data_IF_614070050951
#
_entry.id   IF_614070050951
#
_cell.length_a   1.000
_cell.length_b   1.000
_cell.length_c   1.000
_cell.angle_alpha   90.00
_cell.angle_beta   90.00
_cell.angle_gamma   90.00
#
_symmetry.space_group_name_H-M   'P 1'
#
loop_
_entity.id
_entity.type
_entity.pdbx_description
1 polymer ?
#
# COMPACT_ATOMS: atom_id res chain seq x y z
N UNK A 1 22.16 68.04 -13.14
CA UNK A 1 22.93 66.96 -13.91
C UNK A 1 23.30 65.85 -12.57
N UNK A 2 25.04 65.86 -11.25
CA UNK A 2 25.35 65.65 -10.60
C UNK A 2 24.60 64.82 -9.16
N UNK A 3 23.19 65.51 -9.38
CA UNK A 3 22.54 64.76 -8.35
C UNK A 3 22.05 63.61 -9.15
N UNK A 4 21.32 63.47 -10.19
CA UNK A 4 21.06 62.60 -10.95
C UNK A 4 21.76 61.51 -11.50
N UNK A 5 23.28 61.35 -11.40
CA UNK A 5 23.91 61.20 -11.31
C UNK A 5 24.54 59.74 -10.27
N UNK A 6 24.38 60.33 -9.17
CA UNK A 6 24.70 60.03 -7.85
C UNK A 6 23.45 58.88 -7.80
N UNK A 7 22.16 59.52 -7.88
CA UNK A 7 20.86 58.35 -7.96
C UNK A 7 20.74 57.32 -8.84
N UNK A 8 21.37 57.32 -9.95
CA UNK A 8 21.78 56.24 -10.61
C UNK A 8 22.60 55.22 -10.60
N UNK A 9 23.93 55.80 -9.78
CA UNK A 9 25.14 54.55 -9.21
C UNK A 9 24.47 54.44 -8.14
N UNK A 10 23.96 55.04 -7.12
CA UNK A 10 23.11 54.12 -6.00
C UNK A 10 22.13 53.31 -6.23
N UNK A 11 21.34 53.21 -7.73
CA UNK A 11 20.22 52.12 -8.00
C UNK A 11 20.82 50.83 -8.66
N UNK A 12 22.55 51.66 -9.47
CA UNK A 12 23.05 50.41 -9.56
C UNK A 12 23.95 49.59 -8.78
N UNK A 13 24.28 50.26 -7.82
CA UNK A 13 25.01 49.96 -6.48
C UNK A 13 23.44 48.92 -5.70
N UNK A 14 22.56 49.15 -5.69
CA UNK A 14 21.22 48.60 -5.18
C UNK A 14 21.02 47.59 -6.14
N UNK A 15 20.87 47.62 -6.97
CA UNK A 15 20.93 46.29 -8.13
C UNK A 15 21.72 44.88 -7.87
N UNK A 16 23.43 45.99 -7.92
CA UNK A 16 24.27 44.48 -8.10
C UNK A 16 24.15 43.82 -6.75
N UNK A 17 24.26 44.62 -5.76
CA UNK A 17 23.93 44.32 -4.09
C UNK A 17 22.63 43.38 -3.82
N UNK A 18 21.50 43.77 -4.97
CA UNK A 18 20.17 42.72 -4.60
C UNK A 18 20.78 41.31 -5.78
N UNK A 19 21.11 41.38 -6.67
CA UNK A 19 21.53 40.31 -7.54
C UNK A 19 23.08 39.62 -6.87
N UNK A 20 23.53 39.70 -6.21
CA UNK A 20 25.00 39.06 -5.08
C UNK A 20 24.45 38.83 -4.45
N UNK A 21 23.25 39.10 -3.71
CA UNK A 21 22.87 38.67 -2.86
C UNK A 21 21.89 37.66 -3.12
N UNK A 22 21.42 37.43 -4.30
CA UNK A 22 20.25 36.83 -4.53
C UNK A 22 20.88 35.34 -4.96
N UNK A 23 22.16 34.88 -4.80
CA UNK A 23 22.97 33.93 -4.85
C UNK A 23 23.22 33.18 -3.50
N UNK A 24 23.10 33.78 -2.17
CA UNK A 24 23.27 33.20 -1.22
C UNK A 24 21.97 32.37 -0.60
N UNK A 25 21.84 31.31 -1.36
CA UNK A 25 21.14 30.51 -0.72
C UNK A 25 22.05 30.02 0.25
N UNK A 26 21.78 29.84 1.84
CA UNK A 26 22.54 29.45 2.44
C UNK A 26 22.87 28.24 2.94
N UNK A 27 22.47 27.11 1.98
CA UNK A 27 22.48 25.66 1.81
C UNK A 27 23.33 25.60 0.03
N UNK A 28 24.44 24.83 0.12
CA UNK A 28 24.36 24.16 -1.83
C UNK A 28 23.48 23.72 -1.77
N UNK A 29 23.13 23.69 -3.21
CA UNK A 29 22.05 23.05 -3.75
C UNK A 29 22.12 21.51 -3.50
N UNK A 30 23.30 20.97 -3.85
CA UNK A 30 24.14 19.60 -3.80
C UNK A 30 23.49 19.01 -2.47
N UNK A 31 23.47 19.58 -1.44
CA UNK A 31 23.37 19.01 -0.17
C UNK A 31 22.01 19.42 0.41
N UNK A 32 21.57 20.06 -0.36
CA UNK A 32 19.85 19.91 0.05
C UNK A 32 18.85 19.19 -1.18
N UNK A 33 19.25 18.82 -2.18
CA UNK A 33 18.55 18.33 -3.66
C UNK A 33 18.56 16.97 -3.42
N UNK A 34 17.19 16.81 -2.46
CA UNK A 34 16.63 15.83 -2.29
C UNK A 34 15.62 14.79 -3.41
N UNK A 35 14.98 15.90 -4.19
CA UNK A 35 13.82 15.33 -4.94
C UNK A 35 14.17 14.86 -6.89
N UNK A 36 13.71 13.65 -7.00
CA UNK A 36 14.02 13.67 -8.42
C UNK A 36 12.81 13.86 -9.67
N UNK A 37 12.54 15.27 -10.11
CA UNK A 37 11.81 16.03 -10.74
C UNK A 37 10.97 14.90 -11.87
N UNK A 38 12.31 13.97 -12.76
CA UNK A 38 11.66 13.22 -13.96
C UNK A 38 11.64 11.64 -13.03
N UNK A 39 10.24 11.36 -13.08
CA UNK A 39 10.39 10.72 -12.13
C UNK A 39 9.83 9.42 -13.18
N UNK A 40 9.80 9.61 -14.55
CA UNK A 40 9.59 8.77 -15.74
C UNK A 40 10.59 8.49 -15.92
N UNK A 41 12.01 8.62 -15.92
CA UNK A 41 13.22 7.85 -15.62
C UNK A 41 13.72 6.62 -14.98
N UNK A 42 13.23 6.96 -13.57
CA UNK A 42 13.36 5.79 -12.57
C UNK A 42 12.80 4.59 -12.99
N UNK A 43 13.73 3.67 -12.94
CA UNK A 43 13.76 2.13 -13.45
C UNK A 43 13.35 1.47 -11.90
N UNK A 44 14.17 1.95 -10.84
CA UNK A 44 14.36 0.93 -9.58
C UNK A 44 14.66 1.91 -8.67
N UNK A 45 13.50 1.20 -7.17
CA UNK A 45 13.59 2.13 -6.35
C UNK A 45 14.09 0.79 -5.25
N UNK A 46 15.50 1.23 -4.53
CA UNK A 46 15.77 -0.11 -3.63
C UNK A 46 15.77 0.91 -1.87
N UNK A 47 15.12 -0.25 -1.27
CA UNK A 47 15.07 0.33 0.47
C UNK A 47 16.00 -0.71 1.04
N UNK A 48 16.46 -0.17 2.17
CA UNK A 48 17.30 -1.58 3.28
C UNK A 48 16.62 -0.44 4.66
N UNK A 49 16.92 -1.73 5.65
CA UNK A 49 16.10 -1.06 6.93
C UNK A 49 17.69 -1.40 7.78
N UNK A 50 17.43 -0.73 9.04
CA UNK A 50 18.04 -1.14 10.53
C UNK A 50 18.65 -2.48 10.92
N UNK A 51 17.54 -3.38 10.32
CA UNK A 51 17.06 -4.65 10.95
C UNK A 51 17.40 -5.74 9.97
N UNK A 52 18.37 -5.86 8.59
CA UNK A 52 18.58 -5.94 7.83
C UNK A 52 17.30 -6.23 6.68
N UNK A 53 16.26 -5.64 6.57
CA UNK A 53 15.52 -6.19 5.47
C UNK A 53 15.59 -5.01 4.46
N UNK A 54 15.57 -5.61 3.19
CA UNK A 54 15.75 -5.08 2.53
C UNK A 54 14.05 -5.25 1.07
N UNK A 55 13.94 -4.58 0.48
CA UNK A 55 13.09 -4.42 -0.64
C UNK A 55 13.20 -4.00 -1.83
N UNK A 56 13.54 -4.50 -2.78
CA UNK A 56 13.81 -3.60 -4.55
C UNK A 56 12.03 -3.38 -5.16
N UNK A 57 11.90 -2.58 -5.91
CA UNK A 57 11.17 -1.89 -6.39
C UNK A 57 11.37 -1.71 -7.71
N UNK A 58 10.99 -2.51 -8.99
CA UNK A 58 11.54 -2.06 -10.28
C UNK A 58 10.43 -2.16 -11.47
N UNK A 59 10.75 -1.55 -12.15
CA UNK A 59 9.91 -1.57 -13.53
C UNK A 59 10.55 -2.79 -14.42
N UNK A 60 9.46 -3.45 -14.77
CA UNK A 60 9.51 -4.45 -15.91
C UNK A 60 8.86 -4.38 -17.25
N UNK A 61 8.75 -4.13 -18.11
CA UNK A 61 8.48 -4.13 -19.30
C UNK A 61 7.06 -3.32 -18.69
N UNK A 62 7.13 -1.94 -18.22
CA UNK A 62 6.20 -1.01 -18.36
C UNK A 62 5.14 -1.87 -16.63
N UNK A 63 5.26 -3.04 -16.30
CA UNK A 63 5.09 -2.87 -14.84
C UNK A 63 5.90 -2.94 -13.81
N UNK A 64 5.77 -2.43 -12.40
CA UNK A 64 6.32 -1.92 -11.50
C UNK A 64 6.36 -3.44 -10.23
N UNK A 65 7.06 -4.50 -10.20
CA UNK A 65 7.27 -5.68 -9.38
C UNK A 65 7.98 -5.16 -8.35
N UNK A 66 7.73 -6.10 -7.00
CA UNK A 66 8.66 -5.87 -6.07
C UNK A 66 9.03 -7.35 -5.93
N UNK A 67 10.33 -7.25 -5.29
CA UNK A 67 11.18 -7.96 -5.33
C UNK A 67 12.18 -9.10 -6.96
N UNK A 68 11.63 -8.46 -7.97
CA UNK A 68 11.22 -9.06 -9.47
C UNK A 68 10.12 -10.06 -9.31
N UNK A 69 9.29 -10.08 -8.73
CA UNK A 69 8.40 -11.60 -8.09
C UNK A 69 6.81 -11.10 -8.23
N UNK A 70 6.31 -9.65 -6.99
CA UNK A 70 5.18 -9.56 -7.53
C UNK A 70 4.63 -8.15 -7.51
N UNK A 71 3.54 -8.27 -8.22
CA UNK A 71 2.91 -6.90 -8.73
C UNK A 71 2.94 -6.26 -7.58
N UNK A 72 3.18 -4.40 -8.00
CA UNK A 72 3.36 -3.59 -6.75
C UNK A 72 1.71 -3.13 -6.91
N UNK A 73 1.26 -2.68 -5.32
CA UNK A 73 -0.22 -2.05 -5.91
C UNK A 73 0.19 -0.73 -6.07
N UNK A 74 -0.57 -0.03 -7.37
CA UNK A 74 -0.80 0.57 -8.15
C UNK A 74 -0.52 2.18 -7.25
N UNK A 75 -1.72 2.32 -5.92
CA UNK A 75 -1.35 3.53 -5.60
C UNK A 75 -0.28 3.39 -4.59
N UNK A 76 0.62 2.49 -4.30
CA UNK A 76 2.00 2.58 -3.38
C UNK A 76 3.16 2.90 -4.15
N UNK A 77 2.96 2.84 -6.08
CA UNK A 77 4.11 3.30 -6.86
C UNK A 77 3.54 4.85 -6.98
N UNK A 78 2.25 5.09 -6.88
CA UNK A 78 1.72 6.68 -7.44
C UNK A 78 2.53 7.62 -6.13
N UNK A 79 2.11 6.97 -4.75
CA UNK A 79 2.60 7.54 -3.84
C UNK A 79 3.93 8.02 -3.81
N UNK A 80 4.36 6.97 -3.98
CA UNK A 80 6.20 6.81 -3.93
C UNK A 80 6.86 7.95 -4.96
N UNK A 81 7.03 7.32 -6.14
CA UNK A 81 6.82 8.65 -7.21
C UNK A 81 6.50 9.86 -7.14
N UNK A 82 4.91 10.11 -7.13
CA UNK A 82 4.88 11.76 -6.35
C UNK A 82 5.63 12.48 -5.31
N UNK A 83 6.06 11.12 -4.13
CA UNK A 83 6.72 11.74 -2.91
C UNK A 83 8.38 12.42 -3.41
N UNK A 84 8.80 11.27 -4.11
CA UNK A 84 10.10 11.39 -4.99
C UNK A 84 9.98 12.54 -5.71
N UNK A 85 9.07 13.14 -6.19
CA UNK A 85 8.97 14.25 -7.02
C UNK A 85 8.61 15.29 -6.33
N UNK A 86 8.18 15.90 -5.30
CA UNK A 86 7.72 16.63 -4.44
C UNK A 86 7.64 17.00 -3.16
N UNK A 87 9.38 16.39 -2.92
CA UNK A 87 9.43 16.47 -1.72
C UNK A 87 10.94 17.47 -1.76
N UNK A 88 10.52 18.57 -0.63
CA UNK A 88 11.35 19.89 -0.58
C UNK A 88 11.64 19.88 0.90
N UNK A 89 12.83 20.54 1.08
CA UNK A 89 13.77 21.04 2.07
C UNK A 89 13.00 22.40 3.02
N UNK A 90 12.19 21.90 4.03
CA UNK A 90 11.78 22.78 4.98
C UNK A 90 12.80 23.66 5.44
N UNK A 91 13.75 23.66 6.37
CA UNK A 91 14.56 23.95 6.72
C UNK A 91 15.79 22.90 7.56
N UNK A 92 17.44 23.40 7.44
CA UNK A 92 17.85 22.53 7.89
C UNK A 92 17.49 22.04 9.83
N UNK A 93 18.10 20.46 9.92
CA UNK A 93 18.04 20.76 11.28
C UNK A 93 19.10 21.84 12.35
N UNK A 94 18.10 22.06 13.29
CA UNK A 94 19.23 23.04 14.40
C UNK A 94 20.21 22.56 14.83
N UNK A 95 21.44 23.41 15.21
CA UNK A 95 22.74 22.42 15.41
C UNK A 95 22.55 21.82 17.05
N UNK A 96 21.67 22.04 17.85
CA UNK A 96 21.50 22.08 19.06
C UNK A 96 20.56 20.43 19.28
N UNK A 97 20.13 19.98 18.06
CA UNK A 97 19.89 19.03 18.04
C UNK A 97 20.02 18.07 16.92
N UNK A 98 20.77 18.35 16.41
CA UNK A 98 21.69 17.81 15.21
C UNK A 98 22.39 16.30 14.96
N UNK A 99 23.26 16.24 16.55
CA UNK A 99 23.63 14.88 16.62
C UNK A 99 22.94 13.91 17.31
N UNK A 100 22.00 14.52 17.78
CA UNK A 100 20.58 14.11 18.09
C UNK A 100 20.09 13.24 17.23
N UNK A 101 19.74 13.82 15.88
CA UNK A 101 18.82 13.42 14.52
C UNK A 101 19.84 12.74 13.94
N UNK A 102 21.11 12.49 13.93
CA UNK A 102 22.08 11.86 13.20
C UNK A 102 22.21 10.39 13.98
N UNK A 103 21.88 10.52 15.00
CA UNK A 103 22.08 8.99 16.00
C UNK A 103 20.94 8.26 15.71
N UNK A 104 19.65 9.63 15.46
CA UNK A 104 18.70 8.57 15.45
C UNK A 104 18.79 7.95 14.15
N UNK A 105 18.98 8.65 12.84
CA UNK A 105 19.01 8.46 11.69
C UNK A 105 20.22 6.67 11.22
N UNK A 106 21.12 7.41 12.20
CA UNK A 106 21.78 6.04 11.83
C UNK A 106 21.17 4.68 13.01
N UNK A 107 20.46 4.93 13.62
CA UNK A 107 20.17 3.49 14.17
C UNK A 107 18.61 2.70 13.44
N UNK A 108 17.49 4.15 13.00
CA UNK A 108 16.22 3.97 12.64
C UNK A 108 16.01 4.09 11.25
N UNK A 109 16.60 5.55 10.36
CA UNK A 109 16.43 5.48 9.16
C UNK A 109 16.23 4.26 8.47
N UNK A 110 15.56 4.42 7.56
CA UNK A 110 15.07 3.34 6.11
C UNK A 110 16.22 4.40 4.95
N UNK A 111 17.04 3.35 4.45
CA UNK A 111 18.03 3.78 3.43
C UNK A 111 17.44 3.86 2.09
N UNK A 112 17.33 4.97 1.01
CA UNK A 112 15.75 4.77 -0.08
C UNK A 112 17.25 5.29 -1.24
N UNK A 113 17.47 4.25 -2.14
CA UNK A 113 17.86 4.35 -3.56
C UNK A 113 17.31 4.41 -4.98
N UNK A 114 17.45 5.08 -5.28
CA UNK A 114 16.68 5.86 -6.75
C UNK A 114 18.15 5.29 -7.73
N UNK A 115 17.22 4.95 -8.79
CA UNK A 115 18.21 4.76 -10.02
C UNK A 115 17.05 4.82 -11.40
N UNK A 116 17.79 5.31 -12.22
CA UNK A 116 17.36 5.65 -13.35
C UNK A 116 17.92 4.97 -14.33
N UNK A 117 18.48 5.57 -15.37
CA UNK A 117 19.65 4.93 -16.79
C UNK A 117 20.13 3.59 -16.06
N UNK A 118 21.04 4.13 -14.86
CA UNK A 118 21.78 3.13 -14.66
C UNK A 118 21.50 2.02 -13.63
N UNK A 119 21.42 1.21 -13.11
CA UNK A 119 20.87 0.21 -12.79
C UNK A 119 21.98 -0.30 -11.56
N UNK A 120 23.27 -0.19 -12.22
CA UNK A 120 24.33 -0.16 -11.23
C UNK A 120 24.49 0.67 -9.98
N UNK A 121 24.54 1.97 -10.64
CA UNK A 121 24.37 3.56 -9.88
C UNK A 121 23.27 3.90 -9.43
N UNK A 122 22.78 4.34 -8.24
CA UNK A 122 22.18 4.84 -7.41
C UNK A 122 22.65 6.63 -8.17
N UNK A 123 21.44 6.81 -8.94
CA UNK A 123 21.01 8.60 -9.21
C UNK A 123 21.04 9.29 -7.92
N UNK A 124 20.51 9.02 -6.63
CA UNK A 124 19.60 9.59 -5.55
C UNK A 124 19.82 8.60 -4.46
N UNK A 125 20.84 8.77 -3.57
CA UNK A 125 20.42 8.20 -2.10
C UNK A 125 19.97 9.45 -1.13
N UNK A 126 19.49 8.73 -0.22
CA UNK A 126 19.09 9.12 1.03
C UNK A 126 18.39 8.86 1.93
N UNK A 127 18.50 9.03 3.71
CA UNK A 127 17.59 8.52 4.32
C UNK A 127 16.72 8.85 4.96
N UNK A 128 15.73 8.21 5.05
CA UNK A 128 14.39 8.74 5.56
C UNK A 128 14.27 8.49 7.14
N UNK A 129 14.28 9.32 7.98
CA UNK A 129 13.70 9.04 9.37
C UNK A 129 12.32 9.24 9.97
N UNK A 130 12.49 9.33 10.86
CA UNK A 130 11.07 9.98 11.88
C UNK A 130 10.43 11.45 11.73
N UNK A 131 9.21 11.34 12.36
CA UNK A 131 8.52 12.52 12.14
C UNK A 131 9.44 13.94 12.44
N UNK A 132 9.33 15.07 12.06
CA UNK A 132 9.76 16.28 12.51
C UNK A 132 8.84 16.81 13.58
N UNK A 133 9.21 17.37 14.63
CA UNK A 133 8.46 17.87 15.88
C UNK A 133 7.15 18.53 15.79
N UNK A 134 6.60 19.10 14.39
CA UNK A 134 5.42 19.77 14.16
C UNK A 134 4.66 18.80 13.34
N UNK A 135 5.05 17.84 13.56
CA UNK A 135 4.24 16.27 12.50
C UNK A 135 4.33 16.50 11.22
N UNK A 136 5.08 17.53 10.81
CA UNK A 136 4.71 18.15 9.13
C UNK A 136 6.20 18.22 8.57
N UNK A 137 6.00 16.85 8.03
CA UNK A 137 8.10 16.35 7.28
C UNK A 137 8.53 15.12 7.99
N UNK A 138 9.81 14.87 7.57
CA UNK A 138 10.75 13.59 8.52
C UNK A 138 11.50 14.18 8.20
N UNK A 139 13.12 13.53 9.12
CA UNK A 139 13.87 14.12 9.31
C UNK A 139 14.84 13.34 8.27
N UNK A 140 15.78 13.71 6.86
CA UNK A 140 16.26 12.92 6.38
C UNK A 140 17.55 13.64 5.88
N UNK A 141 18.63 12.54 5.52
CA UNK A 141 19.91 12.89 5.20
C UNK A 141 20.23 12.67 3.58
N UNK A 142 20.82 13.54 3.21
CA UNK A 142 21.33 12.96 1.76
C UNK A 142 22.92 12.10 1.99
N UNK A 143 23.32 11.24 1.04
CA UNK A 143 24.71 10.37 1.34
C UNK A 143 25.35 11.01 0.99
N UNK A 144 26.32 10.82 1.30
CA UNK A 144 28.14 12.14 1.70
C UNK A 144 27.57 13.35 2.03
N UNK A 145 26.11 13.57 2.91
CA UNK A 145 26.31 15.03 3.40
C UNK A 145 26.51 15.04 4.90
N UNK A 146 26.76 15.54 5.45
CA UNK A 146 26.88 15.78 7.14
C UNK A 146 25.46 16.54 7.83
N UNK A 147 25.00 17.25 6.95
CA UNK A 147 23.83 17.94 7.47
C UNK A 147 22.58 17.55 7.17
N UNK A 148 21.80 17.14 8.00
CA UNK A 148 20.35 16.54 8.08
C UNK A 148 19.22 17.87 8.28
N UNK A 149 18.21 17.40 7.64
CA UNK A 149 17.27 18.64 7.09
C UNK A 149 16.08 18.03 7.45
N UNK A 150 14.60 18.48 7.34
CA UNK A 150 13.51 18.23 7.78
C UNK A 150 13.13 18.57 6.01
N UNK A 151 12.34 17.46 5.92
CA UNK A 151 11.88 17.17 4.49
C UNK A 151 10.51 17.35 4.75
N UNK A 152 9.55 17.84 3.72
CA UNK A 152 8.15 17.81 3.47
C UNK A 152 7.70 17.45 2.23
N UNK A 153 6.14 17.65 2.04
CA UNK A 153 6.14 17.81 0.48
C UNK A 153 4.86 19.06 0.88
N UNK A 154 5.10 20.22 0.23
CA UNK A 154 3.88 21.10 0.54
C UNK A 154 2.99 21.07 -0.07
N UNK A 155 1.77 21.36 1.17
CA UNK A 155 0.40 21.33 1.38
C UNK A 155 -0.24 20.24 2.29
N UNK A 156 1.14 18.90 2.47
CA UNK A 156 0.99 17.85 3.40
C UNK A 156 0.92 17.59 4.24
N UNK A 157 0.11 17.65 5.46
CA UNK A 157 0.08 17.36 6.31
C UNK A 157 0.29 16.14 7.17
N UNK A 158 2.17 15.58 7.26
CA UNK A 158 2.12 14.04 7.70
C UNK A 158 3.45 14.27 7.83
N UNK A 159 4.11 13.52 8.18
CA UNK A 159 5.52 12.43 8.04
C UNK A 159 5.18 11.53 7.12
N UNK A 160 7.18 11.47 6.08
CA UNK A 160 7.08 10.84 4.79
C UNK A 160 7.11 9.45 4.94
N UNK A 161 7.43 8.56 5.99
CA UNK A 161 7.70 7.28 6.11
C UNK A 161 6.55 6.64 5.48
N UNK A 162 5.23 6.40 5.70
CA UNK A 162 4.19 5.82 4.94
C UNK A 162 4.17 6.21 3.64
N UNK A 163 4.76 7.27 2.56
CA UNK A 163 4.57 7.45 1.51
C UNK A 163 5.60 7.09 1.19
N UNK A 164 6.71 6.58 1.53
CA UNK A 164 7.83 5.16 0.97
C UNK A 164 7.21 4.03 1.14
N UNK A 165 5.89 3.32 2.11
CA UNK A 165 5.81 2.08 2.19
C UNK A 165 6.52 2.10 3.60
N UNK A 166 6.98 2.79 4.33
CA UNK A 166 7.71 2.18 5.22
C UNK A 166 6.56 2.33 6.47
N UNK A 167 6.69 0.85 7.23
CA UNK A 167 5.79 0.75 8.09
C UNK A 167 6.52 1.12 9.83
N UNK A 168 6.25 1.86 10.71
CA UNK A 168 7.30 2.26 11.73
C UNK A 168 8.67 2.86 10.99
N UNK A 169 9.62 1.67 11.24
CA UNK A 169 11.47 1.82 10.65
C UNK A 169 11.68 0.46 10.17
N UNK A 170 10.59 -0.02 9.65
CA UNK A 170 11.00 -1.62 8.65
C UNK A 170 10.66 -1.49 7.34
N UNK A 171 10.95 -2.34 6.46
CA UNK A 171 10.73 -2.44 5.22
C UNK A 171 10.18 -3.88 4.71
N UNK A 172 9.33 -4.38 4.13
CA UNK A 172 8.79 -5.61 3.62
C UNK A 172 8.26 -5.83 2.22
N UNK A 173 8.54 -6.73 1.68
CA UNK A 173 8.12 -6.96 0.37
C UNK A 173 6.80 -6.87 0.36
N UNK A 174 5.61 -7.56 1.17
CA UNK A 174 4.60 -7.40 1.24
C UNK A 174 3.67 -6.79 1.56
N UNK A 175 4.20 -5.32 1.97
CA UNK A 175 3.61 -3.84 1.95
C UNK A 175 3.72 -3.24 0.92
N UNK A 176 3.95 -3.60 -0.38
CA UNK A 176 4.25 -3.23 -1.58
C UNK A 176 3.27 -3.84 -2.45
N UNK A 177 3.06 -5.55 -2.21
CA UNK A 177 2.70 -6.32 -3.31
C UNK A 177 1.00 -5.95 -3.42
N UNK A 178 0.21 -6.41 -5.18
CA UNK A 178 -0.94 -6.06 -4.97
C UNK A 178 -1.67 -7.01 -4.16
N UNK A 179 -2.66 -6.86 -3.53
CA UNK A 179 -3.49 -7.37 -2.50
C UNK A 179 -4.57 -8.08 -3.43
N UNK A 180 -5.08 -7.91 -4.62
CA UNK A 180 -6.19 -8.33 -5.29
C UNK A 180 -5.88 -9.94 -5.11
N UNK A 181 -7.24 -10.34 -4.99
CA UNK A 181 -7.95 -11.58 -4.72
C UNK A 181 -8.74 -12.33 -5.72
N UNK A 182 -9.57 -11.42 -6.31
CA UNK A 182 -10.20 -11.59 -7.62
C UNK A 182 -10.31 -10.12 -8.46
N UNK A 183 -10.44 -10.64 -9.36
CA UNK A 183 -10.66 -9.01 -10.51
C UNK A 183 -11.28 -9.46 -11.94
N UNK A 184 -12.36 -9.75 -11.80
CA UNK A 184 -13.22 -10.08 -13.19
C UNK A 184 -13.95 -9.76 -13.31
N UNK A 185 -14.13 -9.24 -14.95
CA UNK A 185 -15.50 -8.07 -15.61
C UNK A 185 -16.61 -9.73 -15.41
N UNK A 186 -17.67 -9.40 -15.04
CA UNK A 186 -18.80 -9.84 -14.57
C UNK A 186 -19.18 -10.94 -16.20
N UNK A 187 -19.33 -10.70 -16.75
CA UNK A 187 -19.23 -11.31 -18.12
C UNK A 187 -18.36 -12.52 -18.46
N UNK A 188 -17.17 -12.07 -17.90
CA UNK A 188 -16.35 -13.57 -17.64
C UNK A 188 -16.35 -14.83 -17.01
N UNK A 189 -17.11 -14.59 -15.60
CA UNK A 189 -17.41 -15.15 -14.94
C UNK A 189 -18.56 -16.15 -15.32
N UNK A 190 -18.25 -17.70 -15.34
CA UNK A 190 -19.15 -18.60 -15.96
C UNK A 190 -19.87 -18.76 -14.27
N UNK A 191 -19.38 -19.33 -13.36
CA UNK A 191 -19.73 -20.03 -12.37
C UNK A 191 -19.18 -19.68 -10.75
N UNK A 192 -19.45 -19.19 -10.00
CA UNK A 192 -19.41 -19.03 -8.38
C UNK A 192 -19.89 -20.29 -7.43
N UNK A 193 -18.90 -20.42 -6.85
CA UNK A 193 -19.41 -21.80 -5.82
C UNK A 193 -18.91 -21.38 -4.48
N UNK A 194 -20.09 -20.71 -3.23
CA UNK A 194 -19.28 -20.98 -1.69
C UNK A 194 -20.25 -21.94 -0.89
N UNK A 195 -18.76 -22.74 -0.84
CA UNK A 195 -19.23 -23.90 0.31
C UNK A 195 -18.59 -23.56 1.55
N UNK A 196 -19.75 -23.68 2.34
CA UNK A 196 -19.40 -23.47 4.14
C UNK A 196 -19.20 -24.83 4.77
N UNK A 197 -18.08 -24.93 4.97
CA UNK A 197 -17.52 -26.34 5.67
C UNK A 197 -18.63 -26.41 7.37
N UNK A 198 -19.05 -25.37 7.71
CA UNK A 198 -19.70 -25.85 9.41
C UNK A 198 -21.30 -25.66 9.23
N UNK A 199 -22.03 -25.49 8.06
CA UNK A 199 -23.06 -25.51 7.89
C UNK A 199 -23.44 -25.26 6.23
N UNK A 200 -23.20 -26.80 5.77
CA UNK A 200 -23.90 -26.41 4.44
C UNK A 200 -25.06 -26.79 3.79
N UNK A 201 -26.25 -26.15 4.79
CA UNK A 201 -26.93 -25.35 4.19
C UNK A 201 -26.57 -23.70 4.01
N UNK A 202 -26.00 -23.15 4.20
CA UNK A 202 -25.13 -22.01 3.72
C UNK A 202 -24.51 -22.12 2.67
N UNK A 203 -24.23 -23.06 2.58
CA UNK A 203 -23.45 -23.38 0.66
C UNK A 203 -24.48 -23.23 -0.24
N UNK A 204 -24.11 -22.75 -1.69
CA UNK A 204 -24.93 -22.17 -2.62
C UNK A 204 -23.69 -22.22 -3.75
N UNK A 205 -24.14 -22.14 -5.40
CA UNK A 205 -23.60 -22.22 -6.03
C UNK A 205 -24.46 -21.30 -7.47
N UNK A 206 -23.42 -20.32 -8.09
CA UNK A 206 -24.65 -19.46 -8.95
C UNK A 206 -23.77 -19.47 -10.34
N UNK A 207 -24.98 -20.18 -11.32
CA UNK A 207 -23.93 -20.28 -12.86
C UNK A 207 -24.76 -18.90 -13.72
N UNK A 208 -23.79 -18.81 -14.94
CA UNK A 208 -24.48 -17.63 -15.59
C UNK A 208 -24.78 -18.70 -17.08
N UNK A 209 -25.49 -18.68 -17.62
CA UNK A 209 -26.40 -18.77 -18.82
C UNK A 209 -26.64 -17.82 -19.88
N UNK A 210 -26.52 -17.68 -21.06
CA UNK A 210 -26.19 -16.68 -21.67
C UNK A 210 -27.62 -15.90 -21.69
N UNK A 211 -28.87 -16.30 -21.11
CA UNK A 211 -29.90 -15.06 -21.16
C UNK A 211 -30.17 -15.26 -19.68
N UNK A 212 -29.82 -16.02 -18.71
CA UNK A 212 -29.93 -16.20 -17.10
C UNK A 212 -28.98 -16.41 -16.12
N UNK A 213 -29.31 -16.18 -14.96
CA UNK A 213 -28.52 -16.71 -14.04
C UNK A 213 -29.51 -17.15 -13.15
N UNK A 214 -28.54 -18.75 -12.39
CA UNK A 214 -29.25 -20.12 -11.75
C UNK A 214 -28.35 -19.64 -10.08
N UNK A 215 -29.56 -19.91 -9.20
CA UNK A 215 -28.83 -20.21 -7.90
C UNK A 215 -29.20 -21.28 -7.45
N UNK A 216 -28.01 -22.14 -6.86
CA UNK A 216 -28.57 -23.62 -6.45
C UNK A 216 -28.31 -23.50 -4.88
N UNK A 217 -29.20 -23.88 -3.98
CA UNK A 217 -29.04 -24.33 -2.82
C UNK A 217 -29.85 -25.42 -2.14
N UNK A 218 -29.01 -26.29 -1.53
CA UNK A 218 -29.78 -27.02 -1.01
C UNK A 218 -30.49 -28.25 -1.85
N UNK A 219 -29.78 -28.64 -3.03
CA UNK A 219 -29.69 -29.43 -4.27
C UNK A 219 -31.56 -28.65 -5.26
N UNK A 220 -31.60 -27.49 -4.55
CA UNK A 220 -32.69 -26.81 -5.15
C UNK A 220 -32.25 -25.72 -6.31
N UNK A 221 -32.38 -25.75 -7.52
CA UNK A 221 -31.88 -24.55 -8.86
C UNK A 221 -33.45 -23.73 -8.85
N UNK A 222 -33.26 -22.57 -8.56
CA UNK A 222 -34.08 -21.02 -8.86
C UNK A 222 -33.20 -20.35 -10.13
N UNK A 223 -34.21 -20.05 -10.76
CA UNK A 223 -33.83 -19.24 -11.92
C UNK A 223 -33.94 -17.61 -11.40
N UNK A 224 -33.18 -16.39 -11.44
CA UNK A 224 -32.76 -14.95 -10.63
C UNK A 224 -33.18 -14.04 -11.77
N UNK A 225 -33.67 -13.31 -11.56
CA UNK A 225 -33.80 -12.23 -12.03
C UNK A 225 -32.32 -11.58 -12.59
N UNK A 226 -31.81 -10.88 -13.66
CA UNK A 226 -30.84 -10.71 -14.63
C UNK A 226 -30.42 -9.70 -13.97
N UNK A 227 -31.07 -8.75 -13.35
CA UNK A 227 -30.64 -7.62 -12.35
C UNK A 227 -29.48 -8.17 -11.22
N UNK A 228 -30.29 -9.53 -10.64
CA UNK A 228 -29.62 -9.69 -9.10
C UNK A 228 -28.49 -10.28 -9.53
N UNK A 229 -29.00 -11.42 -10.72
CA UNK A 229 -27.60 -12.05 -11.05
C UNK A 229 -26.07 -11.15 -11.38
N UNK A 230 -26.15 -10.13 -12.24
CA UNK A 230 -25.72 -9.65 -12.64
C UNK A 230 -24.69 -8.62 -11.00
N UNK A 231 -25.67 -8.23 -10.55
CA UNK A 231 -25.06 -7.28 -9.17
C UNK A 231 -24.05 -8.25 -8.39
N UNK A 232 -25.02 -9.58 -7.96
CA UNK A 232 -23.85 -10.28 -7.45
C UNK A 232 -22.76 -10.82 -8.24
N UNK A 233 -22.83 -11.00 -9.12
CA UNK A 233 -21.19 -11.02 -10.11
C UNK A 233 -20.48 -10.21 -9.77
N UNK A 234 -21.06 -9.07 -10.47
CA UNK A 234 -20.39 -7.28 -10.25
C UNK A 234 -19.70 -7.14 -9.06
N UNK A 235 -19.77 -8.32 -7.97
CA UNK A 235 -18.94 -7.73 -6.49
C UNK A 235 -17.43 -8.43 -6.42
N UNK A 236 -16.94 -9.10 -8.05
CA UNK A 236 -16.37 -10.03 -7.82
C UNK A 236 -14.94 -9.31 -8.86
N UNK A 237 -15.45 -7.85 -9.12
CA UNK A 237 -14.63 -7.01 -10.02
C UNK A 237 -13.31 -6.39 -9.54
N UNK A 238 -13.55 -6.50 -7.84
CA UNK A 238 -12.17 -6.28 -6.92
C UNK A 238 -12.04 -6.08 -5.77
N UNK A 239 -12.24 -7.93 -5.63
CA UNK A 239 -11.83 -7.88 -4.14
C UNK A 239 -10.54 -8.10 -4.04
N UNK A 240 -10.18 -7.62 -2.47
CA UNK A 240 -8.88 -7.33 -1.95
C UNK A 240 -8.31 -7.66 -0.70
N UNK A 241 -7.90 -8.65 -0.56
CA UNK A 241 -7.16 -8.88 1.47
C UNK A 241 -7.13 -7.17 2.08
N UNK A 242 -6.57 -7.58 2.98
CA UNK A 242 -6.35 -6.55 4.05
C UNK A 242 -4.71 -6.36 4.12
N UNK A 243 -4.19 -7.66 3.88
CA UNK A 243 -2.78 -7.85 3.78
C UNK A 243 -2.11 -9.03 3.97
N UNK A 244 -0.78 -9.49 3.54
CA UNK A 244 -0.59 -10.97 3.83
C UNK A 244 0.15 -10.92 5.08
N UNK A 245 -0.07 -11.65 6.03
CA UNK A 245 0.68 -12.67 7.05
C UNK A 245 1.73 -14.20 7.08
N UNK A 246 2.46 -13.68 6.04
CA UNK A 246 3.44 -15.25 5.46
C UNK A 246 4.11 -15.53 6.94
N UNK A 247 4.64 -14.61 7.58
CA UNK A 247 5.62 -14.14 8.52
C UNK A 247 5.06 -14.85 9.56
N UNK A 248 3.37 -15.26 9.80
CA UNK A 248 3.06 -15.39 10.71
C UNK A 248 2.92 -16.82 11.48
N UNK A 249 3.39 -17.02 12.50
CA UNK A 249 4.45 -18.35 12.97
C UNK A 249 3.19 -19.70 13.07
N UNK A 250 1.79 -18.61 12.90
CA UNK A 250 0.59 -19.90 13.18
C UNK A 250 0.58 -20.63 11.70
N UNK A 251 0.90 -19.92 10.42
CA UNK A 251 0.30 -20.50 9.11
C UNK A 251 0.14 -21.49 8.52
N UNK A 252 0.90 -22.44 9.22
CA UNK A 252 0.96 -24.14 8.71
C UNK A 252 0.02 -24.59 9.55
N UNK A 253 -0.26 -24.39 11.04
CA UNK A 253 -1.61 -24.65 11.88
C UNK A 253 -2.98 -24.13 11.38
N UNK A 254 -2.76 -22.82 10.99
CA UNK A 254 -4.51 -22.25 10.19
C UNK A 254 -4.18 -23.10 8.95
N UNK A 255 -3.62 -23.33 8.15
CA UNK A 255 -3.73 -24.28 6.86
C UNK A 255 -4.09 -25.88 7.30
N UNK A 256 -3.83 -26.37 8.33
CA UNK A 256 -4.37 -27.80 8.79
C UNK A 256 -5.45 -27.87 9.57
N UNK A 257 -5.81 -26.89 9.73
CA UNK A 257 -7.37 -26.54 10.68
C UNK A 257 -8.38 -26.97 9.69
N UNK A 258 -9.89 -26.86 10.02
CA UNK A 258 -10.60 -26.52 8.91
C UNK A 258 -11.25 -25.51 8.42
N UNK A 259 -11.62 -25.48 7.55
CA UNK A 259 -12.11 -24.03 6.55
C UNK A 259 -13.07 -23.68 7.52
N UNK A 260 -13.59 -22.46 6.78
CA UNK A 260 -14.35 -22.29 7.16
C UNK A 260 -15.20 -21.86 5.95
N UNK A 261 -15.33 -21.35 5.01
CA UNK A 261 -15.26 -20.82 3.96
C UNK A 261 -14.09 -21.17 2.69
N UNK A 262 -15.02 -22.15 1.76
CA UNK A 262 -14.11 -22.13 0.22
C UNK A 262 -14.99 -21.07 -0.80
N UNK A 263 -14.48 -19.97 -1.43
CA UNK A 263 -15.12 -19.52 -2.44
C UNK A 263 -14.34 -19.80 -3.55
N UNK A 264 -14.75 -20.40 -5.25
CA UNK A 264 -14.16 -20.94 -6.00
C UNK A 264 -15.29 -20.21 -7.56
N UNK A 265 -14.42 -19.42 -8.41
CA UNK A 265 -14.83 -18.83 -9.45
C UNK A 265 -14.50 -19.58 -10.62
N UNK A 266 -14.90 -20.04 -11.60
CA UNK A 266 -14.64 -20.63 -12.59
C UNK A 266 -15.59 -19.25 -13.69
N UNK A 267 -14.11 -19.17 -14.86
CA UNK A 267 -14.64 -18.16 -16.09
C UNK A 267 -14.92 -19.07 -17.07
N UNK A 268 -15.70 -18.43 -18.29
CA UNK A 268 -15.38 -18.60 -19.48
C UNK A 268 -14.91 -19.20 -19.69
N UNK A 269 -13.05 -19.03 -19.58
CA UNK A 269 -12.45 -19.76 -20.69
C UNK A 269 -12.05 -21.05 -19.64
N UNK A 270 -12.48 -21.48 -18.24
CA UNK A 270 -11.80 -22.55 -17.80
C UNK A 270 -11.29 -22.67 -16.71
N UNK A 271 -10.98 -21.45 -16.30
CA UNK A 271 -9.59 -21.28 -15.36
C UNK A 271 -10.59 -21.19 -14.08
N UNK A 272 -9.80 -21.10 -12.92
CA UNK A 272 -10.35 -21.32 -11.46
C UNK A 272 -9.26 -20.87 -10.59
N UNK A 273 -10.03 -19.34 -10.10
CA UNK A 273 -9.79 -19.53 -8.97
C UNK A 273 -10.03 -19.54 -7.62
N UNK A 274 -9.70 -19.84 -6.42
CA UNK A 274 -10.01 -19.96 -5.24
C UNK A 274 -9.46 -19.14 -4.47
N UNK A 275 -10.15 -19.07 -2.92
CA UNK A 275 -9.94 -18.75 -1.95
C UNK A 275 -10.41 -19.77 -0.39
N UNK A 276 -9.58 -20.12 0.22
CA UNK A 276 -10.01 -20.91 1.89
C UNK A 276 -9.97 -19.80 2.67
N UNK A 277 -11.34 -19.82 3.70
CA UNK A 277 -10.45 -19.06 4.41
C UNK A 277 -11.36 -20.00 6.15
N UNK A 278 -10.31 -19.24 7.21
CA UNK A 278 -10.25 -19.42 8.52
C UNK A 278 -11.19 -18.58 9.39
N UNK A 279 -11.47 -19.43 10.62
CA UNK A 279 -11.68 -18.44 11.34
C UNK A 279 -10.39 -17.87 12.04
N UNK A 280 -10.16 -16.66 12.30
CA UNK A 280 -9.00 -15.90 13.54
C UNK A 280 -9.38 -15.49 14.69
N UNK A 281 -8.63 -15.97 15.75
CA UNK A 281 -8.74 -15.93 16.46
C UNK A 281 -9.46 -14.14 17.24
N UNK A 282 -10.09 -13.98 18.44
CA UNK A 282 -9.82 -12.21 18.88
C UNK A 282 -9.06 -11.69 19.18
N UNK A 283 -8.63 -10.19 18.96
CA UNK A 283 -7.81 -9.59 18.72
C UNK A 283 -6.87 -9.31 20.57
N UNK A 284 -8.12 -9.32 21.06
CA UNK A 284 -8.18 -9.20 22.15
C UNK A 284 -9.27 -10.36 23.75
N UNK A 285 -8.60 -11.02 24.69
CA UNK A 285 -8.76 -12.36 24.90
C UNK A 285 -10.21 -12.06 25.31
N UNK A 286 -10.44 -10.34 26.09
CA UNK A 286 -11.50 -10.13 26.89
C UNK A 286 -12.67 -9.17 25.63
N UNK A 287 -12.78 -9.73 24.50
CA UNK A 287 -13.59 -9.48 23.35
C UNK A 287 -14.84 -9.79 23.54
N UNK A 288 -16.24 -9.07 24.63
CA UNK A 288 -17.48 -9.80 25.06
C UNK A 288 -18.54 -9.75 23.51
N UNK A 289 -19.42 -10.60 23.49
CA UNK A 289 -20.56 -9.93 23.28
C UNK A 289 -21.66 -8.81 23.55
N UNK A 290 -22.23 -8.40 23.14
CA UNK A 290 -23.55 -7.47 23.88
C UNK A 290 -24.05 -8.22 25.24
N UNK A 291 -24.15 -9.58 25.04
CA UNK A 291 -24.60 -10.15 26.02
C UNK A 291 -23.95 -10.92 27.46
N UNK A 292 -22.54 -10.40 27.16
CA UNK A 292 -21.40 -10.73 28.40
C UNK A 292 -20.79 -11.65 27.86
N UNK A 293 -20.95 -12.82 26.30
CA UNK A 293 -20.38 -14.18 26.37
C UNK A 293 -19.01 -14.17 25.33
N UNK A 294 -18.08 -14.42 25.83
CA UNK A 294 -16.64 -14.20 25.00
C UNK A 294 -16.50 -14.80 23.54
N UNK A 295 -16.64 -14.28 22.77
CA UNK A 295 -15.78 -14.39 21.28
C UNK A 295 -15.48 -15.16 20.82
N UNK A 296 -15.44 -16.11 20.54
CA UNK A 296 -14.90 -16.98 20.17
C UNK A 296 -13.71 -17.21 18.92
N UNK A 297 -14.27 -15.75 17.93
CA UNK A 297 -13.78 -15.77 16.79
C UNK A 297 -13.80 -14.48 16.43
N UNK A 298 -12.49 -13.81 15.76
CA UNK A 298 -13.20 -12.33 15.50
C UNK A 298 -13.81 -11.98 14.56
N UNK A 299 -14.73 -11.26 14.73
CA UNK A 299 -16.33 -10.37 13.97
C UNK A 299 -15.72 -9.21 12.71
N UNK A 300 -14.51 -9.28 12.71
CA UNK A 300 -13.97 -7.84 11.49
C UNK A 300 -13.17 -8.76 10.37
N UNK A 301 -12.52 -9.75 11.03
CA UNK A 301 -11.78 -10.41 10.06
C UNK A 301 -11.68 -11.88 10.19
N UNK A 302 -11.18 -12.36 9.10
CA UNK A 302 -10.64 -13.51 8.42
C UNK A 302 -9.47 -14.17 8.48
N UNK A 303 -8.71 -15.30 8.45
CA UNK A 303 -7.52 -15.91 7.79
C UNK A 303 -8.39 -16.01 6.81
N UNK A 304 -7.14 -16.25 5.35
CA UNK A 304 -8.04 -17.00 4.39
C UNK A 304 -6.10 -17.44 3.16
N UNK A 305 -6.33 -18.32 2.68
CA UNK A 305 -5.17 -19.29 1.99
C UNK A 305 -5.68 -19.12 0.38
N UNK A 306 -4.63 -18.20 -0.10
CA UNK A 306 -4.65 -17.77 -1.35
C UNK A 306 -3.24 -17.91 -2.33
N UNK A 307 -3.91 -19.55 -3.05
CA UNK A 307 -2.36 -20.00 -3.47
C UNK A 307 -1.55 -20.39 -1.95
N UNK A 308 -0.19 -20.41 -2.25
CA UNK A 308 0.61 -20.47 -0.82
C UNK A 308 0.56 -19.59 -0.05
N UNK A 309 0.35 -18.13 0.24
CA UNK A 309 0.06 -17.22 1.07
C UNK A 309 -1.21 -17.13 2.13
N UNK A 310 -0.60 -17.20 3.39
CA UNK A 310 -1.33 -16.50 4.65
C UNK A 310 -1.85 -15.42 4.23
N UNK A 311 -3.43 -14.98 4.13
CA UNK A 311 -3.94 -13.49 4.26
C UNK A 311 -4.91 -13.09 4.86
N UNK A 312 -4.78 -11.96 5.20
CA UNK A 312 -6.28 -11.44 6.15
C UNK A 312 -7.22 -11.15 5.06
N UNK A 313 -8.63 -10.90 5.22
CA UNK A 313 -9.46 -10.52 4.77
C UNK A 313 -10.80 -10.51 5.75
N UNK A 314 -10.91 -9.30 5.01
CA UNK A 314 -12.65 -8.32 6.17
C UNK A 314 -13.59 -9.18 5.74
N UNK A 315 -14.34 -9.19 6.73
CA UNK A 315 -15.93 -9.77 6.92
C UNK A 315 -16.66 -8.34 6.22
N UNK A 316 -16.49 -7.10 6.58
CA UNK A 316 -17.19 -5.90 5.33
C UNK A 316 -17.42 -6.16 4.22
N UNK A 317 -16.07 -7.05 3.21
CA UNK A 317 -15.81 -7.12 2.08
C UNK A 317 -16.31 -8.40 1.22
N UNK A 318 -16.42 -9.27 2.72
CA UNK A 318 -16.67 -10.54 2.09
C UNK A 318 -18.43 -11.19 2.68
N UNK A 319 -18.64 -10.37 3.33
CA UNK A 319 -20.49 -10.75 3.73
C UNK A 319 -21.41 -11.06 2.63
N UNK A 320 -21.10 -9.56 1.40
CA UNK A 320 -22.08 -10.26 0.37
C UNK A 320 -21.72 -10.76 -0.32
N UNK A 321 -20.16 -11.41 -0.57
CA UNK A 321 -19.93 -12.72 -1.47
C UNK A 321 -20.80 -13.67 -0.72
N UNK A 322 -20.33 -13.96 0.54
CA UNK A 322 -20.70 -15.43 1.36
C UNK A 322 -22.54 -15.34 2.03
N UNK A 323 -23.31 -13.77 1.00
CA UNK A 323 -24.75 -13.91 1.79
C UNK A 323 -24.91 -14.17 3.15
N UNK A 324 -24.24 -13.56 3.89
CA UNK A 324 -24.21 -13.32 5.05
C UNK A 324 -25.19 -12.66 5.45
N UNK A 325 -25.71 -11.41 4.57
CA UNK A 325 -26.65 -10.82 4.96
C UNK A 325 -27.66 -11.17 3.76
N UNK A 326 -29.30 -11.52 3.84
CA UNK A 326 -30.02 -11.52 2.85
C UNK A 326 -30.21 -10.52 2.35
N UNK A 327 -29.52 -11.11 0.61
CA UNK A 327 -29.85 -10.33 -0.47
C UNK A 327 -30.52 -10.82 -1.82
N UNK A 328 -30.38 -12.16 -1.30
CA UNK A 328 -32.19 -13.04 -1.71
C UNK A 328 -32.46 -13.06 -1.20
N UNK A 329 -34.03 -12.47 -0.42
CA UNK A 329 -35.01 -12.76 -0.37
C UNK A 329 -35.34 -14.81 -1.54
N UNK A 330 -35.11 -15.67 -0.87
CA UNK A 330 -36.08 -16.96 -1.33
C UNK A 330 -37.42 -16.95 -0.75
N UNK A 331 -38.29 -16.02 -1.42
CA UNK A 331 -39.69 -16.09 -0.94
C UNK A 331 -40.21 -17.57 -1.16
N UNK A 332 -41.16 -18.05 -0.41
CA UNK A 332 -41.04 -19.56 -0.19
C UNK A 332 -42.03 -19.74 -1.50
#
# INVERSE_FOLDING_TARGET
MKKIFLLAILIIASLTLFFLNKNDTTFSEELSDFAVEDTASIQKVFFADKHGNSVTVSRNSGTWLVDNKFKVRPEAIEYLLKTIKDIEVKHPVSNSLHDKVIKNLASSAVKVEIFTDNLNVAHKTYYVGGEAKDLIGSFMLLENSSRAFVVYIPGFNGFLAPRYTIDGTTVASDLWRDRTIFSYNSNDIKTISVVNHEDASKSFKMHRQDKFYSFTKNNTTKIIPDSQGQEYFNLFKSVKCEGFMNDFSKKDSIFNSTPFYTVRISDTNGKIDSIIAYHKEPKREDYMQENGQKLEYDVDRMYAKLNSDLILIQFYVFDKILLRTPQFSVEK
#
